data_IF_676073961631
#
_entry.id   IF_676073961631
#
_cell.length_a   1.000
_cell.length_b   1.000
_cell.length_c   1.000
_cell.angle_alpha   90.00
_cell.angle_beta   90.00
_cell.angle_gamma   90.00
#
_symmetry.space_group_name_H-M   'P 1'
#
loop_
_entity.id
_entity.type
_entity.pdbx_description
1 polymer ?
#
# COMPACT_ATOMS: atom_id res chain seq x y z
N UNK A 1 34.23 17.04 3.52
CA UNK A 1 34.07 16.46 4.53
C UNK A 1 33.01 15.46 4.25
N UNK A 2 32.94 14.45 4.78
CA UNK A 2 32.04 13.16 3.48
C UNK A 2 31.33 12.64 3.81
N UNK A 3 30.21 13.61 2.93
CA UNK A 3 28.81 13.63 2.21
C UNK A 3 28.31 12.29 1.80
N UNK A 4 28.44 11.19 2.00
CA UNK A 4 28.59 9.77 1.33
C UNK A 4 26.96 9.27 1.35
N UNK A 5 26.48 8.45 0.63
CA UNK A 5 25.25 8.06 0.49
C UNK A 5 24.66 7.69 1.32
N UNK A 6 25.68 7.18 2.56
CA UNK A 6 25.00 6.35 3.61
C UNK A 6 24.38 7.47 4.48
N UNK A 7 25.22 8.46 4.69
CA UNK A 7 25.13 9.68 5.48
C UNK A 7 23.68 10.33 5.10
N UNK A 8 23.39 10.80 3.70
CA UNK A 8 22.37 11.07 3.35
C UNK A 8 20.62 10.10 3.51
N UNK A 9 21.45 9.25 3.16
CA UNK A 9 20.23 7.78 3.67
C UNK A 9 19.45 8.47 5.25
N UNK A 10 20.91 8.24 5.98
CA UNK A 10 20.99 7.97 7.44
C UNK A 10 19.64 9.06 8.10
N UNK A 11 20.12 10.89 7.10
CA UNK A 11 19.38 11.57 7.75
C UNK A 11 17.99 11.84 6.89
N UNK A 12 17.75 11.22 5.92
CA UNK A 12 16.58 10.88 5.18
C UNK A 12 15.59 10.15 6.14
N UNK A 13 16.38 8.85 7.02
CA UNK A 13 15.16 8.26 7.71
C UNK A 13 15.51 8.89 8.96
N UNK A 14 15.92 9.51 9.94
CA UNK A 14 16.23 10.71 10.81
C UNK A 14 15.05 11.45 11.28
N UNK A 15 14.63 11.88 9.58
CA UNK A 15 13.79 13.03 9.74
C UNK A 15 12.29 12.31 9.53
N UNK A 16 12.35 11.36 9.07
CA UNK A 16 11.08 10.92 8.66
C UNK A 16 10.47 10.35 9.43
N UNK A 17 11.60 9.42 11.19
CA UNK A 17 11.11 9.12 12.19
C UNK A 17 10.79 9.48 12.81
N UNK A 18 11.34 10.99 13.01
CA UNK A 18 11.00 12.02 13.29
C UNK A 18 9.55 12.78 13.48
N UNK A 19 9.80 13.52 11.99
CA UNK A 19 8.11 13.78 11.50
C UNK A 19 7.02 12.87 11.72
N UNK A 20 7.21 11.42 11.92
CA UNK A 20 6.24 10.69 12.33
C UNK A 20 5.64 10.70 13.47
N UNK A 21 7.13 10.38 14.56
CA UNK A 21 7.07 10.49 15.66
C UNK A 21 5.96 11.66 15.92
N UNK A 22 6.52 13.45 15.76
CA UNK A 22 5.94 14.12 15.82
C UNK A 22 4.31 14.34 15.55
N UNK A 23 3.69 14.21 14.13
CA UNK A 23 2.75 14.57 13.87
C UNK A 23 2.09 13.22 14.72
N UNK A 24 2.54 11.88 15.42
CA UNK A 24 1.41 11.16 15.58
C UNK A 24 1.17 11.49 17.11
N UNK A 25 2.30 11.68 17.97
CA UNK A 25 1.80 12.35 19.27
C UNK A 25 1.37 13.35 19.38
N UNK A 26 1.98 14.56 18.84
CA UNK A 26 1.28 15.55 18.84
C UNK A 26 0.14 16.68 17.99
N UNK A 27 0.27 16.30 16.66
CA UNK A 27 -0.96 16.79 15.75
C UNK A 27 -2.37 16.89 16.28
N UNK A 28 -3.24 18.03 16.29
CA UNK A 28 -4.41 18.08 16.54
C UNK A 28 -5.18 16.66 15.79
N UNK A 29 -6.11 16.42 16.21
CA UNK A 29 -6.74 14.85 15.63
C UNK A 29 -8.05 15.60 14.76
N UNK A 30 -7.86 16.86 13.90
CA UNK A 30 -8.57 17.59 12.76
C UNK A 30 -8.59 16.98 11.46
N UNK A 31 -9.11 17.61 10.32
CA UNK A 31 -9.41 17.41 9.44
C UNK A 31 -7.66 17.34 8.53
N UNK A 32 -6.87 17.88 8.96
CA UNK A 32 -5.67 17.94 8.22
C UNK A 32 -4.47 16.71 8.78
N UNK A 33 -5.01 16.41 9.89
CA UNK A 33 -4.36 15.19 10.48
C UNK A 33 -5.13 13.69 9.67
N UNK A 34 -6.36 13.22 9.56
CA UNK A 34 -6.85 13.10 8.83
C UNK A 34 -6.57 13.11 7.23
N UNK A 35 -6.52 13.95 6.28
CA UNK A 35 -5.79 13.51 5.49
C UNK A 35 -4.17 12.41 5.23
N UNK A 36 -3.77 13.87 6.01
CA UNK A 36 -2.11 13.38 6.56
C UNK A 36 -2.10 11.77 6.30
N UNK A 37 -2.99 11.31 7.19
CA UNK A 37 -3.18 9.81 7.30
C UNK A 37 -3.67 8.88 6.51
N UNK A 38 -4.42 9.92 5.54
CA UNK A 38 -5.51 9.24 4.18
C UNK A 38 -4.41 9.00 3.32
N UNK A 39 -3.65 10.06 3.22
CA UNK A 39 -2.44 9.85 2.09
C UNK A 39 -1.06 9.17 2.32
N UNK A 40 -1.25 8.81 3.98
CA UNK A 40 -0.09 7.94 3.70
C UNK A 40 -0.42 6.11 3.64
N UNK A 41 -1.96 5.68 4.09
CA UNK A 41 -2.54 5.10 4.06
C UNK A 41 -2.57 4.31 2.31
N UNK A 42 -3.29 5.43 1.85
CA UNK A 42 -3.32 4.71 0.26
C UNK A 42 -2.08 4.44 -0.67
N UNK A 43 -0.99 5.92 -0.16
CA UNK A 43 0.47 5.19 -1.09
C UNK A 43 1.00 3.82 -0.24
N UNK A 44 1.00 3.85 0.43
CA UNK A 44 1.22 2.38 1.61
C UNK A 44 0.52 1.47 1.06
N UNK A 45 -0.75 1.54 0.43
CA UNK A 45 -1.24 0.49 -0.02
C UNK A 45 -0.99 -0.15 -1.45
N UNK A 46 -0.52 0.84 -2.43
CA UNK A 46 -0.29 1.18 -3.43
C UNK A 46 1.36 0.55 -3.45
N UNK A 47 2.01 0.87 -2.53
CA UNK A 47 3.50 -0.12 -2.50
C UNK A 47 3.76 -1.23 -2.21
N UNK A 48 2.17 -1.44 -1.30
CA UNK A 48 2.45 -2.87 -0.92
C UNK A 48 1.94 -3.77 -1.99
N UNK A 49 1.05 -3.29 -2.78
CA UNK A 49 1.04 -3.77 -4.10
C UNK A 49 1.92 -4.30 -5.01
N UNK A 50 2.61 -3.36 -5.32
CA UNK A 50 3.61 -3.19 -6.37
C UNK A 50 4.92 -3.99 -5.75
N UNK A 51 5.03 -4.08 -4.46
CA UNK A 51 6.28 -4.91 -4.02
C UNK A 51 5.62 -6.79 -3.76
N UNK A 52 4.33 -6.70 -3.63
CA UNK A 52 3.56 -8.18 -4.07
C UNK A 52 3.92 -8.40 -5.47
N UNK A 53 3.77 -7.38 -6.37
CA UNK A 53 3.32 -7.85 -7.79
C UNK A 53 5.18 -8.65 -8.56
N UNK A 54 6.27 -8.15 -7.65
CA UNK A 54 7.22 -8.42 -8.09
C UNK A 54 7.48 -10.11 -7.95
N UNK A 55 6.69 -10.54 -6.92
CA UNK A 55 7.35 -11.90 -7.10
C UNK A 55 6.82 -12.73 -8.24
N UNK A 56 6.24 -12.19 -9.24
CA UNK A 56 5.65 -12.60 -10.40
C UNK A 56 7.01 -12.27 -11.23
N UNK A 57 7.83 -11.53 -10.97
CA UNK A 57 8.76 -11.16 -12.40
C UNK A 57 9.99 -12.26 -12.63
N UNK A 58 10.18 -12.21 -13.39
CA UNK A 58 11.31 -13.64 -13.68
C UNK A 58 12.68 -13.33 -14.03
N UNK A 59 12.71 -11.93 -14.16
CA UNK A 59 14.20 -11.10 -14.18
C UNK A 59 15.13 -11.05 -11.99
N UNK A 60 13.38 -10.31 -11.51
CA UNK A 60 13.61 -10.65 -9.70
C UNK A 60 13.31 -11.95 -9.51
N UNK A 61 13.17 -12.51 -9.27
CA UNK A 61 12.95 -13.84 -8.94
C UNK A 61 13.91 -15.27 -8.71
N UNK A 62 15.02 -14.23 -9.65
CA UNK A 62 16.02 -15.43 -10.04
C UNK A 62 16.21 -16.24 -10.73
N UNK A 63 14.72 -16.73 -11.20
CA UNK A 63 13.75 -18.44 -11.62
C UNK A 63 13.93 -18.73 -13.19
N UNK A 64 15.44 -18.69 -13.30
CA UNK A 64 15.69 -19.94 -14.24
C UNK A 64 15.00 -21.27 -14.35
N UNK A 65 15.45 -21.94 -13.00
CA UNK A 65 15.29 -22.77 -12.28
C UNK A 65 13.49 -23.41 -11.93
N UNK A 66 12.65 -22.39 -11.87
CA UNK A 66 11.50 -23.15 -11.60
C UNK A 66 10.57 -22.25 -10.45
N UNK A 67 9.31 -21.93 -9.97
CA UNK A 67 9.18 -21.33 -8.58
C UNK A 67 9.34 -21.95 -7.23
N UNK A 68 9.47 -22.94 -7.56
CA UNK A 68 9.87 -24.06 -6.27
C UNK A 68 11.34 -23.92 -5.78
N UNK A 69 12.05 -22.99 -6.93
CA UNK A 69 13.32 -23.45 -7.16
C UNK A 69 13.94 -22.67 -5.31
N UNK A 70 15.31 -22.76 -4.97
CA UNK A 70 15.58 -22.15 -3.94
C UNK A 70 16.29 -20.62 -3.91
N UNK A 71 16.40 -20.23 -5.18
CA UNK A 71 16.39 -18.79 -5.63
C UNK A 71 14.93 -17.99 -5.50
N UNK A 72 14.22 -18.90 -5.95
CA UNK A 72 12.54 -18.22 -5.55
C UNK A 72 12.28 -17.99 -4.07
N UNK A 73 13.02 -19.14 -2.75
CA UNK A 73 12.83 -18.84 -1.90
C UNK A 73 13.43 -17.60 -1.20
N UNK A 74 14.80 -17.57 -1.71
CA UNK A 74 15.51 -16.08 -1.26
C UNK A 74 14.80 -15.23 -1.68
N UNK A 75 14.36 -14.61 -2.99
CA UNK A 75 13.22 -13.48 -3.08
C UNK A 75 12.06 -13.32 -2.54
N UNK A 76 11.35 -14.54 -2.19
CA UNK A 76 10.39 -14.09 -1.28
C UNK A 76 11.02 -13.54 0.14
N UNK A 77 12.16 -14.60 1.04
CA UNK A 77 12.39 -13.64 1.79
C UNK A 77 12.61 -11.86 2.01
N UNK A 78 13.63 -11.58 0.99
CA UNK A 78 14.12 -10.61 0.84
C UNK A 78 12.81 -9.59 0.26
N UNK A 79 11.85 -9.51 -0.13
CA UNK A 79 10.39 -8.76 -0.13
C UNK A 79 10.00 -8.76 1.19
N UNK A 80 10.09 -10.28 1.92
CA UNK A 80 9.28 -9.80 3.11
C UNK A 80 9.94 -8.90 4.38
N UNK A 81 11.18 -9.36 4.22
CA UNK A 81 12.20 -8.32 4.90
C UNK A 81 11.84 -6.45 4.69
N UNK A 82 11.96 -6.20 3.19
CA UNK A 82 11.60 -5.51 2.89
C UNK A 82 10.09 -4.73 3.16
N UNK A 83 9.45 -5.58 3.57
CA UNK A 83 8.06 -5.27 3.86
C UNK A 83 8.02 -5.67 5.52
N UNK A 84 9.27 -5.96 6.28
CA UNK A 84 9.55 -6.46 7.43
C UNK A 84 8.32 -7.37 7.95
N UNK A 85 7.72 -8.20 6.76
CA UNK A 85 6.86 -9.40 7.17
C UNK A 85 7.25 -10.49 7.52
N UNK A 86 8.34 -10.78 7.22
CA UNK A 86 9.69 -11.88 6.74
C UNK A 86 9.28 -12.49 8.44
N UNK A 87 9.06 -11.89 9.52
CA UNK A 87 8.97 -12.66 11.12
C UNK A 87 7.46 -12.85 11.78
N UNK A 88 6.74 -12.01 10.77
CA UNK A 88 4.76 -12.68 11.44
C UNK A 88 4.58 -13.39 10.61
N UNK A 89 4.91 -13.89 8.63
CA UNK A 89 4.86 -14.83 8.42
C UNK A 89 5.22 -16.19 8.62
N UNK A 90 6.35 -16.02 9.25
CA UNK A 90 7.32 -17.00 10.23
C UNK A 90 6.18 -17.99 11.11
N UNK A 91 5.87 -16.91 11.96
CA UNK A 91 5.00 -17.21 12.89
C UNK A 91 3.74 -17.45 12.40
N UNK A 92 2.86 -17.86 11.32
CA UNK A 92 2.00 -17.51 10.75
C UNK A 92 1.87 -19.45 10.30
N UNK A 93 2.71 -19.01 9.21
CA UNK A 93 2.76 -20.01 8.32
C UNK A 93 4.55 -20.89 7.85
N UNK A 94 4.67 -20.49 8.71
CA UNK A 94 6.66 -21.02 8.39
C UNK A 94 7.37 -20.31 7.50
N UNK A 95 8.17 -21.62 6.44
CA UNK A 95 8.73 -21.19 5.86
C UNK A 95 8.04 -19.65 4.52
N UNK A 96 8.66 -19.14 4.08
CA UNK A 96 7.83 -17.89 2.83
C UNK A 96 7.49 -18.72 1.61
N UNK A 97 6.43 -18.97 1.43
CA UNK A 97 5.96 -19.15 -0.11
C UNK A 97 5.18 -18.40 -0.82
N UNK A 98 4.24 -18.31 -1.68
CA UNK A 98 3.73 -17.42 -2.88
C UNK A 98 2.05 -17.01 -2.28
N UNK A 99 1.22 -17.87 -1.28
CA UNK A 99 0.43 -17.92 -0.47
C UNK A 99 0.99 -17.20 0.61
N UNK A 100 1.91 -17.07 0.90
CA UNK A 100 2.09 -16.22 2.54
C UNK A 100 2.27 -14.81 2.35
N UNK A 101 3.24 -14.76 0.99
CA UNK A 101 3.50 -13.50 0.48
C UNK A 101 2.27 -12.66 0.74
N UNK A 102 1.44 -13.14 -0.39
CA UNK A 102 -0.11 -12.54 -0.64
C UNK A 102 -0.82 -12.69 0.61
N UNK A 103 -0.52 -13.33 1.29
CA UNK A 103 -1.62 -13.63 2.44
C UNK A 103 -0.92 -11.69 3.26
N UNK A 104 -0.11 -11.43 3.92
CA UNK A 104 0.83 -10.74 4.42
C UNK A 104 0.62 -9.35 3.41
N UNK A 105 1.44 -9.22 2.50
CA UNK A 105 1.00 -7.78 1.71
C UNK A 105 -0.11 -7.31 1.43
N UNK A 106 -1.26 -8.36 1.21
CA UNK A 106 -2.33 -7.99 0.12
C UNK A 106 -3.07 -7.98 1.76
N UNK A 107 -3.26 -9.33 2.34
CA UNK A 107 -5.02 -9.91 2.66
C UNK A 107 -5.08 -9.45 4.12
N UNK A 108 -3.95 -9.53 4.64
CA UNK A 108 -3.81 -9.46 6.51
C UNK A 108 -4.79 -8.28 7.10
N UNK A 109 -5.98 -7.84 7.68
CA UNK A 109 -6.68 -6.82 8.43
C UNK A 109 -5.92 -6.67 9.63
N UNK A 110 -4.69 -6.91 9.99
CA UNK A 110 -4.05 -6.38 11.37
C UNK A 110 -2.77 -6.34 11.01
N UNK A 111 -2.47 -6.24 9.87
CA UNK A 111 -0.66 -6.30 9.57
C UNK A 111 -0.65 -5.25 8.94
N UNK A 112 0.04 -4.03 9.68
CA UNK A 112 -0.25 -2.51 9.32
C UNK A 112 0.83 -2.62 7.85
N UNK A 113 1.35 -2.77 7.26
CA UNK A 113 1.83 -3.05 5.91
C UNK A 113 0.77 -3.82 4.85
N UNK A 114 0.11 -4.45 4.97
CA UNK A 114 -0.73 -5.03 4.57
C UNK A 114 -1.94 -4.27 3.25
N UNK A 115 -2.46 -3.99 1.95
CA UNK A 115 -2.51 -3.32 1.28
C UNK A 115 -4.25 -3.46 2.22
N UNK A 116 -4.90 -4.33 2.46
CA UNK A 116 -6.09 -4.21 3.11
C UNK A 116 -6.15 -3.72 4.27
N UNK A 117 -5.23 -3.58 5.05
CA UNK A 117 -5.03 -3.26 6.66
C UNK A 117 -4.97 -1.56 5.94
N UNK A 118 -4.35 -0.95 5.29
CA UNK A 118 -3.76 0.12 4.80
C UNK A 118 -5.38 1.01 4.09
N UNK A 119 -6.13 -0.15 3.40
CA UNK A 119 -7.36 0.03 2.64
C UNK A 119 -8.46 0.20 3.76
N UNK A 120 -8.24 -0.31 5.18
CA UNK A 120 -9.53 -0.20 6.05
C UNK A 120 -9.02 1.01 6.73
N UNK A 121 -7.72 1.60 6.99
CA UNK A 121 -7.42 2.74 7.40
C UNK A 121 -7.90 3.90 7.05
N UNK A 122 -7.92 3.79 5.28
CA UNK A 122 -8.06 4.97 4.31
C UNK A 122 -10.01 4.93 5.07
N UNK A 123 -10.40 4.30 4.89
CA UNK A 123 -12.00 3.91 5.17
C UNK A 123 -12.18 4.62 6.48
N UNK A 124 -11.61 4.47 7.40
CA UNK A 124 -11.53 4.98 8.61
C UNK A 124 -11.56 6.54 9.17
N UNK A 125 -10.53 6.75 8.09
CA UNK A 125 -10.02 8.47 7.91
C UNK A 125 -10.97 8.85 6.82
N UNK A 126 -11.43 8.50 5.68
CA UNK A 126 -12.69 9.37 4.88
C UNK A 126 -14.05 9.82 6.06
N UNK A 127 -14.57 8.15 7.05
CA UNK A 127 -15.22 8.09 7.74
C UNK A 127 -15.40 9.64 8.81
N UNK A 128 -14.20 9.54 9.21
CA UNK A 128 -14.18 10.83 10.39
C UNK A 128 -13.63 12.10 9.60
N UNK A 129 -13.79 12.12 8.24
CA UNK A 129 -13.76 13.43 7.45
C UNK A 129 -15.17 13.47 6.61
N UNK A 130 -15.89 13.02 7.30
CA UNK A 130 -17.62 13.14 7.34
C UNK A 130 -18.32 12.61 5.68
N UNK A 131 -16.97 11.50 5.26
CA UNK A 131 -17.79 10.94 3.66
C UNK A 131 -18.72 10.32 4.18
N UNK A 132 -19.76 10.14 3.46
CA UNK A 132 -20.76 9.02 3.39
C UNK A 132 -21.03 8.16 2.73
N UNK A 133 -20.75 6.54 2.80
CA UNK A 133 -20.90 5.46 2.42
C UNK A 133 -21.92 5.29 1.12
N UNK A 134 -22.13 6.51 0.63
CA UNK A 134 -22.63 6.19 -0.84
C UNK A 134 -22.19 7.58 -1.79
N UNK A 135 -21.26 8.07 -1.18
CA UNK A 135 -20.35 8.39 -1.98
C UNK A 135 -19.48 7.92 -3.00
N UNK A 136 -19.11 8.55 -4.05
CA UNK A 136 -18.22 7.82 -4.67
C UNK A 136 -16.94 7.29 -4.42
N UNK A 137 -16.02 7.99 -3.93
CA UNK A 137 -15.01 7.85 -2.95
C UNK A 137 -15.48 6.64 -2.02
N UNK A 138 -16.56 6.60 -1.34
CA UNK A 138 -15.97 4.80 -0.52
C UNK A 138 -16.42 3.66 -1.25
N UNK A 139 -17.39 3.69 -2.56
CA UNK A 139 -17.29 2.93 -3.30
C UNK A 139 -16.21 2.49 -4.18
N UNK A 140 -15.22 3.72 -4.95
CA UNK A 140 -14.22 2.77 -5.47
C UNK A 140 -13.16 2.48 -3.91
N UNK A 141 -13.16 2.81 -2.82
CA UNK A 141 -12.35 2.48 -1.69
C UNK A 141 -12.73 1.15 -1.41
N UNK A 142 -14.19 0.84 -1.24
CA UNK A 142 -14.66 -0.65 -1.03
C UNK A 142 -14.40 -1.59 -1.93
N UNK A 143 -14.44 -1.06 -3.60
CA UNK A 143 -13.63 -2.28 -4.75
C UNK A 143 -12.51 -1.93 -4.53
N UNK A 144 -11.79 -0.99 -4.19
CA UNK A 144 -10.36 -1.14 -3.81
C UNK A 144 -9.41 -2.41 -2.49
N UNK A 145 -10.92 -2.12 -1.22
CA UNK A 145 -10.50 -3.24 -0.51
C UNK A 145 -10.93 -4.55 -0.84
N UNK A 146 -12.20 -4.60 -1.51
CA UNK A 146 -12.62 -6.24 -1.76
C UNK A 146 -11.38 -6.91 -2.76
N UNK A 147 -11.00 -6.03 -3.98
CA UNK A 147 -9.85 -6.38 -5.12
C UNK A 147 -9.11 -7.18 -3.73
N UNK A 148 -8.20 -6.58 -2.56
CA UNK A 148 -6.69 -7.09 -2.58
C UNK A 148 -7.55 -8.10 -0.99
N UNK A 149 -8.63 -8.35 -0.91
CA UNK A 149 -8.95 -8.76 0.17
C UNK A 149 -9.15 -10.43 -0.02
N UNK A 150 -10.41 -10.26 -1.48
CA UNK A 150 -10.77 -11.09 -1.99
C UNK A 150 -10.91 -12.08 -3.14
N UNK A 151 -9.77 -10.75 -3.89
CA UNK A 151 -9.76 -11.46 -5.28
C UNK A 151 -8.40 -12.31 -5.54
N UNK A 152 -8.66 -13.64 -6.60
CA UNK A 152 -7.46 -14.16 -6.89
C UNK A 152 -6.87 -14.04 -8.08
N UNK A 153 -5.11 -14.13 -8.27
CA UNK A 153 -5.01 -13.70 -9.86
C UNK A 153 -4.97 -15.42 -10.30
N UNK A 154 -4.98 -14.84 -11.56
CA UNK A 154 -4.74 -15.83 -12.57
C UNK A 154 -3.64 -16.50 -12.79
N UNK A 155 -3.88 -17.28 -12.77
CA UNK A 155 -2.10 -18.83 -12.66
C UNK A 155 -1.16 -18.26 -13.69
N UNK A 156 0.04 -18.30 -13.11
CA UNK A 156 1.69 -18.31 -13.82
C UNK A 156 1.38 -16.15 -13.86
N UNK A 157 2.55 -16.33 -14.45
CA UNK A 157 3.57 -14.80 -14.14
C UNK A 157 2.68 -13.83 -14.61
N UNK A 158 1.78 -13.77 -15.88
CA UNK A 158 0.89 -12.36 -16.74
C UNK A 158 0.22 -12.47 -15.94
N UNK A 159 -0.98 -13.63 -15.34
CA UNK A 159 -2.11 -13.23 -14.33
C UNK A 159 -1.42 -12.55 -13.36
N UNK A 160 -0.60 -12.43 -12.97
CA UNK A 160 -0.12 -12.42 -11.37
C UNK A 160 0.14 -10.51 -12.13
N UNK A 161 0.67 -10.51 -13.10
CA UNK A 161 0.87 -8.94 -13.25
C UNK A 161 -0.43 -7.87 -13.86
N UNK A 162 -1.54 -8.68 -14.44
CA UNK A 162 -2.79 -8.05 -14.76
C UNK A 162 -3.48 -7.94 -13.18
N UNK A 163 -3.36 -8.84 -12.29
CA UNK A 163 -3.64 -8.82 -11.07
C UNK A 163 -3.34 -7.59 -9.94
N UNK A 164 -2.00 -7.82 -10.07
CA UNK A 164 -1.19 -6.56 -9.34
C UNK A 164 -1.60 -4.83 -10.10
N UNK A 165 -1.32 -5.20 -11.59
CA UNK A 165 -1.60 -3.75 -12.28
C UNK A 165 -3.60 -3.07 -11.58
N UNK A 166 -4.16 -4.29 -11.74
CA UNK A 166 -5.67 -4.26 -11.82
C UNK A 166 -6.05 -3.41 -10.47
N UNK A 167 -5.22 -3.89 -9.46
CA UNK A 167 -5.38 -3.37 -7.93
C UNK A 167 -4.64 -1.60 -7.77
N UNK A 168 -3.35 -1.97 -8.49
CA UNK A 168 -3.05 -0.26 -8.54
C UNK A 168 -4.42 0.47 -8.93
N UNK A 169 -4.29 -0.11 -10.32
CA UNK A 169 -5.39 0.92 -11.04
C UNK A 169 -6.89 1.25 -10.07
N UNK A 170 -7.51 -0.06 -9.30
CA UNK A 170 -8.53 0.41 -8.22
C UNK A 170 -7.81 1.63 -6.86
N UNK A 171 -6.51 1.54 -6.68
CA UNK A 171 -6.01 2.51 -5.74
C UNK A 171 -5.78 3.69 -6.05
N UNK A 172 -5.72 3.69 -7.40
CA UNK A 172 -5.30 5.20 -8.17
C UNK A 172 -6.83 5.88 -8.41
N UNK A 173 -7.88 4.97 -8.64
CA UNK A 173 -9.47 5.37 -8.66
C UNK A 173 -9.29 6.03 -7.78
N UNK A 174 -9.19 5.72 -6.31
CA UNK A 174 -9.37 5.90 -4.91
C UNK A 174 -8.80 7.27 -4.77
N UNK A 175 -7.68 7.41 -5.14
CA UNK A 175 -6.98 8.65 -5.38
C UNK A 175 -7.24 9.90 -5.81
N UNK A 176 -7.87 9.95 -7.24
CA UNK A 176 -8.20 10.28 -7.71
C UNK A 176 -9.83 11.10 -7.28
N UNK A 177 -10.99 9.85 -6.97
CA UNK A 177 -12.41 10.28 -6.20
C UNK A 177 -11.54 11.39 -4.93
N UNK A 178 -10.88 10.88 -4.16
CA UNK A 178 -10.59 12.15 -3.12
C UNK A 178 -10.06 13.65 -3.81
N UNK A 179 -9.44 13.14 -4.74
CA UNK A 179 -8.74 14.78 -5.03
C UNK A 179 -9.96 15.39 -6.00
N UNK A 180 -10.79 14.80 -6.32
CA UNK A 180 -12.18 15.58 -6.85
C UNK A 180 -12.89 15.67 -5.94
N UNK A 181 -12.89 15.11 -4.52
CA UNK A 181 -13.70 14.98 -3.72
C UNK A 181 -13.30 16.49 -2.69
N UNK A 182 -12.32 16.95 -2.41
CA UNK A 182 -11.47 17.76 -1.09
C UNK A 182 -10.92 18.38 -2.15
N UNK A 183 -10.17 18.79 -3.69
CA UNK A 183 -9.27 19.77 -3.81
C UNK A 183 -9.32 19.59 -5.23
N UNK A 184 -10.31 19.18 -5.63
CA UNK A 184 -10.65 19.62 -7.06
C UNK A 184 -11.71 21.19 -6.57
N UNK A 185 -10.63 21.99 -6.89
CA UNK A 185 -12.57 23.02 -6.33
C UNK A 185 -13.63 23.33 -7.62
N UNK A 186 -14.66 22.82 -7.06
CA UNK A 186 -15.32 23.93 -8.27
C UNK A 186 -15.47 25.10 -7.98
N UNK A 187 -14.47 25.69 -8.49
CA UNK A 187 -14.49 27.21 -9.01
C UNK A 187 -15.76 27.64 -9.71
N UNK A 188 -16.39 28.37 -8.80
CA UNK A 188 -17.80 28.91 -9.67
C UNK A 188 -17.30 30.13 -10.36
N UNK A 189 -17.21 29.88 -11.85
CA UNK A 189 -16.32 30.85 -12.94
C UNK A 189 -17.08 32.29 -12.40
N UNK A 190 -15.96 34.00 -11.83
CA UNK A 190 -16.91 34.95 -11.64
C UNK A 190 -17.65 34.93 -12.88
N UNK A 191 -19.19 35.29 -12.40
CA UNK A 191 -19.90 36.20 -13.95
C UNK A 191 -18.67 37.56 -13.71
N UNK A 192 -18.64 37.61 -14.99
CA UNK A 192 -18.13 39.26 -15.42
C UNK A 192 -19.34 39.84 -15.33
N UNK A 193 -19.95 40.74 -14.39
CA UNK A 193 -20.84 41.68 -14.44
C UNK A 193 -19.69 43.23 -15.55
#
# INVERSE_FOLDING_TARGET
MSGGLGQVIGEIMAFTDAFRGVTIANMMRNEAWHFLRLGNFLERADSAVRLWTTQADPEFSLVRDGPDSPHAGFHRVALLEAASALMPLRRLHGEPNRQGVTEMLLRRPDFPRSASFCLGEAQSNLAALQVDMCEPVMRELGKALAGVSHLEPEEGAAGMFAFGAARQADISAVEAAVDERFFVAQMPLRRAA
#
